data_IF_342865474139
#
_entry.id   IF_342865474139
#
_cell.length_a   1.000
_cell.length_b   1.000
_cell.length_c   1.000
_cell.angle_alpha   90.00
_cell.angle_beta   90.00
_cell.angle_gamma   90.00
#
_symmetry.space_group_name_H-M   'P 1'
#
loop_
_entity.id
_entity.type
_entity.pdbx_description
1 polymer ?
#
# COMPACT_ATOMS: atom_id res chain seq x y z
N UNK A 1 -69.67 8.14 2.07
CA UNK A 1 -68.92 7.08 1.36
C UNK A 1 -67.67 7.45 0.17
N UNK A 2 -66.60 8.51 0.16
CA UNK A 2 -66.04 8.94 -0.38
C UNK A 2 -64.30 9.19 -0.25
N UNK A 3 -64.21 9.87 1.12
CA UNK A 3 -63.00 10.11 1.64
C UNK A 3 -62.08 9.11 2.58
N UNK A 4 -62.44 7.55 2.74
CA UNK A 4 -62.07 7.09 3.54
C UNK A 4 -60.77 5.84 2.15
N UNK A 5 -61.33 6.38 0.75
CA UNK A 5 -60.22 5.71 0.13
C UNK A 5 -58.61 6.25 -0.66
N UNK A 6 -58.86 7.80 0.06
CA UNK A 6 -57.41 8.28 -0.50
C UNK A 6 -56.49 8.34 0.75
N UNK A 7 -56.94 7.66 1.71
CA UNK A 7 -55.46 7.67 2.77
C UNK A 7 -55.31 6.26 2.86
N UNK A 8 -55.48 5.16 2.27
CA UNK A 8 -54.90 3.68 2.51
C UNK A 8 -54.51 3.69 1.12
N UNK A 9 -54.54 4.66 0.08
CA UNK A 9 -53.63 4.42 -1.19
C UNK A 9 -52.31 5.05 -0.70
N UNK A 10 -52.51 6.55 -0.09
CA UNK A 10 -51.53 7.22 0.41
C UNK A 10 -50.24 6.67 0.96
N UNK A 11 -50.80 6.07 2.35
CA UNK A 11 -50.17 4.84 3.00
C UNK A 11 -49.79 3.87 2.43
N UNK A 12 -50.40 3.31 1.39
CA UNK A 12 -49.52 2.03 0.61
C UNK A 12 -48.20 2.68 -0.46
N UNK A 13 -48.57 4.25 -0.76
CA UNK A 13 -47.60 4.57 -1.86
C UNK A 13 -46.52 4.97 -0.92
N UNK A 14 -46.74 5.15 0.20
CA UNK A 14 -45.37 5.81 1.22
C UNK A 14 -44.94 4.37 1.41
N UNK A 15 -45.47 3.50 1.86
CA UNK A 15 -44.70 1.96 2.33
C UNK A 15 -44.44 1.21 1.00
N UNK A 16 -44.58 1.81 -0.14
CA UNK A 16 -43.82 1.03 -1.45
C UNK A 16 -42.58 1.61 -1.92
N UNK A 17 -42.48 3.22 -1.12
CA UNK A 17 -41.22 4.04 -1.61
C UNK A 17 -40.60 3.89 -0.41
N UNK A 18 -40.67 3.33 0.73
CA UNK A 18 -39.20 3.25 1.63
C UNK A 18 -39.44 1.44 0.65
N UNK A 19 -38.19 1.52 -0.31
CA UNK A 19 -37.14 0.55 -0.66
C UNK A 19 -36.42 1.32 0.41
N UNK A 20 -35.75 0.41 1.51
CA UNK A 20 -34.36 0.64 1.78
C UNK A 20 -33.66 0.61 0.63
N UNK A 21 -33.01 1.81 0.61
CA UNK A 21 -31.74 1.95 -0.11
C UNK A 21 -30.44 1.23 0.82
N UNK A 22 -31.06 0.20 1.07
CA UNK A 22 -29.76 -0.55 1.41
C UNK A 22 -28.29 -0.02 0.29
N UNK A 23 -27.85 1.14 0.77
CA UNK A 23 -26.56 1.36 0.50
C UNK A 23 -25.73 -0.07 0.73
N UNK A 24 -25.44 -0.70 -0.10
CA UNK A 24 -24.42 -2.04 0.45
C UNK A 24 -23.51 -1.34 0.59
N UNK A 25 -23.26 -2.35 1.72
CA UNK A 25 -21.83 -1.39 2.65
C UNK A 25 -20.57 -1.54 1.45
N UNK A 26 -19.93 -0.53 1.62
CA UNK A 26 -19.01 -0.56 0.41
C UNK A 26 -17.70 -1.66 1.30
N UNK A 27 -17.18 -2.70 1.03
CA UNK A 27 -16.65 -3.74 0.93
C UNK A 27 -15.25 -3.22 1.07
N UNK A 28 -14.36 -3.40 2.22
CA UNK A 28 -12.70 -3.31 2.31
C UNK A 28 -11.88 -4.63 1.35
N UNK A 29 -10.79 -4.69 1.51
CA UNK A 29 -9.60 -5.41 0.88
C UNK A 29 -9.21 -5.93 1.86
N UNK A 30 -8.92 -7.42 2.34
CA UNK A 30 -8.24 -7.95 3.50
C UNK A 30 -7.08 -8.43 2.73
N UNK A 31 -5.60 -8.74 3.00
CA UNK A 31 -4.14 -9.09 2.10
C UNK A 31 -3.93 -9.79 3.35
N UNK A 32 -4.48 -11.05 3.51
CA UNK A 32 -3.90 -11.85 4.49
C UNK A 32 -2.92 -12.53 4.32
N UNK A 33 -1.79 -12.39 3.19
CA UNK A 33 -0.70 -13.22 2.79
C UNK A 33 0.59 -11.84 2.12
N UNK A 34 1.11 -11.22 2.42
CA UNK A 34 2.34 -10.80 1.71
C UNK A 34 3.19 -10.30 1.27
N UNK A 35 3.06 -12.47 0.62
CA UNK A 35 3.74 -12.58 -0.40
C UNK A 35 3.39 -12.56 -1.57
N UNK A 36 1.69 -12.68 -1.39
CA UNK A 36 0.84 -13.08 -2.96
C UNK A 36 -0.31 -11.64 -2.90
N UNK A 37 -0.14 -10.85 -3.81
CA UNK A 37 -0.35 -9.26 -3.73
C UNK A 37 -1.84 -10.28 -4.40
N UNK A 38 -2.25 -11.47 -5.44
CA UNK A 38 -3.29 -11.45 -5.60
C UNK A 38 -4.33 -12.37 -5.03
N UNK A 39 -3.79 -12.81 -3.86
CA UNK A 39 -4.49 -13.43 -2.81
C UNK A 39 -5.43 -12.33 -1.37
N UNK A 40 -6.36 -12.19 -2.07
CA UNK A 40 -7.16 -10.84 -1.45
C UNK A 40 -8.55 -11.63 -1.03
N UNK A 41 -9.61 -11.18 -0.05
CA UNK A 41 -10.82 -11.42 0.56
C UNK A 41 -11.38 -10.03 0.49
N UNK A 42 -12.77 -9.88 0.07
CA UNK A 42 -13.49 -8.64 0.11
C UNK A 42 -14.50 -8.78 1.92
N UNK A 43 -14.14 -7.56 2.06
CA UNK A 43 -15.10 -8.13 3.38
C UNK A 43 -16.01 -7.04 3.84
N UNK A 44 -17.13 -6.83 4.44
CA UNK A 44 -17.86 -5.58 4.65
C UNK A 44 -16.76 -5.22 6.16
N UNK A 45 -16.86 -4.09 6.26
CA UNK A 45 -16.22 -2.81 6.98
C UNK A 45 -17.17 -1.81 7.69
N UNK A 46 -18.32 -1.91 8.54
CA UNK A 46 -19.36 -1.54 8.56
C UNK A 46 -18.94 0.14 9.56
N UNK A 47 -19.53 0.92 9.39
CA UNK A 47 -18.95 2.11 10.39
C UNK A 47 -19.32 1.77 11.90
N UNK A 48 -18.35 2.34 12.40
CA UNK A 48 -17.90 2.07 13.87
C UNK A 48 -17.62 3.21 14.76
N UNK A 49 -18.33 3.78 16.26
CA UNK A 49 -18.05 5.09 16.35
C UNK A 49 -16.49 4.88 17.18
N UNK A 50 -15.97 6.08 16.43
CA UNK A 50 -14.76 5.94 17.44
C UNK A 50 -14.89 6.14 18.75
N UNK A 51 -14.38 5.16 19.73
CA UNK A 51 -14.40 4.92 20.62
C UNK A 51 -13.00 4.82 21.15
N UNK A 52 -12.07 4.44 19.91
CA UNK A 52 -10.45 4.14 20.44
C UNK A 52 -9.29 5.03 21.44
N UNK A 53 -8.81 4.44 21.67
CA UNK A 53 -8.09 5.06 23.15
C UNK A 53 -6.85 5.63 22.41
N UNK A 54 -6.86 7.05 22.14
CA UNK A 54 -5.73 7.68 21.94
C UNK A 54 -4.36 7.17 22.58
N UNK A 55 -3.47 6.71 21.61
CA UNK A 55 -2.23 7.04 22.97
C UNK A 55 -1.55 8.26 22.60
N UNK A 56 -1.08 8.63 24.32
CA UNK A 56 -0.43 9.88 24.75
C UNK A 56 1.16 9.14 23.78
N UNK A 57 1.69 10.99 23.28
CA UNK A 57 2.65 11.24 22.47
C UNK A 57 4.28 10.65 23.19
N UNK A 58 3.77 10.36 24.51
CA UNK A 58 5.23 10.08 25.63
C UNK A 58 5.01 8.78 25.48
N UNK A 59 4.39 7.69 25.12
CA UNK A 59 4.77 6.74 24.06
C UNK A 59 5.87 6.53 22.87
N UNK A 60 7.05 5.80 23.62
CA UNK A 60 8.56 6.08 22.46
C UNK A 60 8.07 4.53 21.33
N UNK A 61 7.20 3.47 21.46
CA UNK A 61 6.98 2.85 20.15
C UNK A 61 6.11 2.69 20.18
N UNK A 62 5.18 2.66 19.02
CA UNK A 62 3.60 2.57 18.83
C UNK A 62 3.47 1.38 17.95
N UNK A 63 4.57 0.43 17.75
CA UNK A 63 4.13 -0.98 16.95
C UNK A 63 4.34 -2.29 18.50
N UNK A 64 3.34 -2.92 18.39
CA UNK A 64 2.91 -4.02 19.04
C UNK A 64 2.90 -5.27 17.95
N UNK A 65 4.19 -6.03 17.99
CA UNK A 65 3.82 -7.15 16.93
C UNK A 65 3.86 -8.12 17.80
N UNK A 66 3.16 -8.98 17.32
CA UNK A 66 3.09 -10.84 17.45
C UNK A 66 3.82 -11.24 16.47
N UNK A 67 4.74 -12.05 17.46
CA UNK A 67 5.89 -12.69 16.56
C UNK A 67 5.71 -14.34 16.32
N UNK A 68 5.27 -14.62 15.10
CA UNK A 68 5.69 -16.05 14.38
C UNK A 68 7.13 -16.56 13.92
N UNK A 69 7.76 -16.90 15.18
CA UNK A 69 9.27 -17.21 14.84
C UNK A 69 9.94 -18.69 14.45
N UNK A 70 9.75 -19.10 13.62
CA UNK A 70 10.65 -20.54 13.78
C UNK A 70 12.06 -21.05 13.55
N UNK A 71 12.93 -20.12 15.08
CA UNK A 71 14.02 -20.28 14.69
C UNK A 71 14.55 -20.53 16.02
N UNK A 72 15.69 -20.51 16.56
CA UNK A 72 16.29 -20.67 18.21
C UNK A 72 15.80 -19.45 18.99
N UNK A 73 15.38 -19.68 19.96
CA UNK A 73 14.89 -18.79 21.45
C UNK A 73 16.53 -17.43 21.33
N UNK A 74 17.30 -17.73 20.74
CA UNK A 74 18.05 -16.70 20.79
C UNK A 74 17.90 -15.48 20.02
N UNK A 75 17.91 -16.32 18.64
CA UNK A 75 17.57 -15.94 17.74
C UNK A 75 16.39 -14.86 16.98
N UNK A 76 15.32 -15.65 17.69
CA UNK A 76 14.01 -15.00 18.08
C UNK A 76 13.75 -13.60 18.94
N UNK A 77 15.19 -13.74 19.72
CA UNK A 77 14.84 -12.44 21.19
C UNK A 77 15.82 -11.43 19.73
N UNK A 78 16.41 -11.43 19.52
CA UNK A 78 17.51 -10.29 18.68
C UNK A 78 16.68 -9.88 17.25
N UNK A 79 15.48 -11.06 16.65
CA UNK A 79 14.49 -10.21 15.79
C UNK A 79 13.26 -9.23 16.80
N UNK A 80 12.94 -9.56 17.50
CA UNK A 80 12.37 -9.08 18.77
C UNK A 80 12.40 -7.54 18.80
N UNK A 81 13.64 -7.50 19.40
CA UNK A 81 14.77 -6.32 19.88
C UNK A 81 14.83 -5.40 18.41
N UNK A 82 14.90 -5.96 16.99
CA UNK A 82 15.13 -5.24 16.00
C UNK A 82 13.68 -4.77 15.64
N UNK A 83 12.66 -5.67 15.91
CA UNK A 83 11.31 -4.73 16.46
C UNK A 83 10.98 -3.25 16.64
N UNK A 84 11.41 -3.51 17.75
CA UNK A 84 11.24 -2.93 19.28
C UNK A 84 11.85 -1.10 18.75
N UNK A 85 13.37 -1.57 18.23
CA UNK A 85 14.09 -0.40 17.37
C UNK A 85 13.38 0.18 16.58
N UNK A 86 12.79 -0.68 16.02
CA UNK A 86 12.26 -0.55 14.54
C UNK A 86 10.86 0.48 14.27
N UNK A 87 10.15 0.31 16.01
CA UNK A 87 8.72 0.31 15.79
C UNK A 87 9.44 2.07 16.35
N UNK A 88 10.49 2.30 17.20
CA UNK A 88 10.93 3.49 17.82
C UNK A 88 11.31 4.43 16.69
N UNK A 89 12.04 3.94 15.96
CA UNK A 89 12.61 5.00 14.90
C UNK A 89 11.49 5.53 14.34
N UNK A 90 10.36 4.75 13.56
CA UNK A 90 9.30 5.54 13.01
C UNK A 90 8.21 6.02 13.74
N UNK A 91 8.05 5.87 15.00
CA UNK A 91 7.13 6.62 16.05
C UNK A 91 7.86 7.46 16.37
N UNK A 92 9.38 8.05 16.28
CA UNK A 92 10.11 9.21 16.60
C UNK A 92 9.67 10.09 15.10
N UNK A 93 9.17 9.27 14.11
CA UNK A 93 9.28 9.96 12.88
C UNK A 93 7.87 10.53 12.31
N UNK A 94 7.00 9.98 12.66
CA UNK A 94 5.60 10.24 12.38
C UNK A 94 4.82 10.25 13.88
N UNK A 95 3.83 11.03 13.60
CA UNK A 95 2.80 11.22 14.53
C UNK A 95 1.70 10.52 14.89
N UNK A 96 2.65 9.50 15.09
CA UNK A 96 1.02 8.25 15.29
C UNK A 96 0.58 8.61 16.34
N UNK A 97 -0.79 8.02 16.48
CA UNK A 97 -2.24 8.54 17.36
C UNK A 97 -2.70 7.25 18.00
N UNK A 98 -2.61 6.46 17.14
CA UNK A 98 -3.19 4.94 17.70
C UNK A 98 -1.97 3.84 17.76
N UNK A 99 -2.01 2.44 18.45
CA UNK A 99 -0.72 1.85 18.74
C UNK A 99 -1.10 0.28 17.26
N UNK A 100 0.11 0.51 16.56
CA UNK A 100 -0.07 -0.32 15.18
C UNK A 100 0.45 -1.69 15.45
N UNK A 101 -0.97 -2.73 15.18
CA UNK A 101 -0.39 -4.26 15.65
C UNK A 101 -0.08 -4.71 13.99
N UNK A 102 0.92 -5.49 14.64
CA UNK A 102 2.12 -6.09 13.31
C UNK A 102 1.89 -7.81 13.30
N UNK A 103 1.61 -8.86 12.92
CA UNK A 103 1.65 -9.94 12.87
C UNK A 103 2.96 -10.23 11.68
N UNK A 104 3.92 -10.69 12.56
CA UNK A 104 5.44 -11.11 12.09
C UNK A 104 5.53 -12.77 11.91
N UNK A 105 6.23 -12.73 10.78
CA UNK A 105 6.62 -14.61 10.73
C UNK A 105 7.58 -14.54 10.41
N UNK A 106 8.68 -14.94 10.93
CA UNK A 106 10.31 -15.47 10.54
C UNK A 106 10.06 -16.86 9.96
N UNK A 107 10.75 -17.38 8.83
CA UNK A 107 10.37 -18.44 8.22
C UNK A 107 11.79 -19.01 6.88
N UNK A 108 11.84 -19.42 6.62
CA UNK A 108 12.39 -20.42 5.45
C UNK A 108 11.31 -19.96 4.41
N UNK A 109 11.29 -18.90 3.61
CA UNK A 109 10.56 -18.80 2.34
C UNK A 109 10.73 -19.68 0.80
N UNK A 110 11.80 -19.88 1.37
CA UNK A 110 12.26 -21.11 -0.45
C UNK A 110 12.74 -20.39 -1.20
N UNK A 111 12.72 -19.02 -1.15
CA UNK A 111 13.17 -17.91 -2.22
C UNK A 111 14.86 -17.19 -1.50
N UNK A 112 15.82 -17.56 -2.66
CA UNK A 112 17.08 -17.13 -2.32
C UNK A 112 17.87 -15.60 -2.49
N UNK A 113 16.43 -15.16 -3.17
CA UNK A 113 16.08 -13.96 -3.73
C UNK A 113 15.48 -12.99 -2.87
N UNK A 114 14.74 -13.13 -2.36
CA UNK A 114 13.46 -12.48 -0.95
C UNK A 114 13.93 -12.71 0.32
N UNK A 115 14.06 -11.29 0.52
CA UNK A 115 14.51 -10.68 2.24
C UNK A 115 13.43 -10.82 2.91
N UNK A 116 12.73 -10.24 2.20
CA UNK A 116 11.26 -9.99 3.14
C UNK A 116 9.94 -9.59 2.23
N UNK A 117 8.84 -9.59 3.08
CA UNK A 117 7.95 -8.52 2.55
C UNK A 117 6.77 -8.07 3.66
N UNK A 118 6.13 -6.64 3.45
CA UNK A 118 5.29 -6.45 4.24
C UNK A 118 3.96 -5.92 3.68
N UNK A 119 2.88 -6.04 4.11
CA UNK A 119 1.45 -5.05 3.73
C UNK A 119 1.06 -4.62 4.84
N UNK A 120 0.05 -3.44 4.47
CA UNK A 120 -1.16 -3.36 5.52
C UNK A 120 -1.96 -4.56 4.93
N UNK A 121 -2.38 -4.88 6.37
CA UNK A 121 -3.32 -6.39 6.05
C UNK A 121 -4.90 -6.30 5.85
N UNK A 122 -5.33 -4.86 5.54
CA UNK A 122 -6.26 -4.66 5.04
C UNK A 122 -6.40 -3.34 4.37
N UNK A 123 -7.40 -2.64 3.37
CA UNK A 123 -7.06 -1.85 2.22
C UNK A 123 -8.82 -1.75 2.51
N UNK A 124 -8.48 0.29 2.76
CA UNK A 124 -10.22 0.91 3.11
C UNK A 124 -10.94 1.53 2.09
N UNK A 125 -12.09 1.40 0.90
CA UNK A 125 -12.23 3.02 0.52
C UNK A 125 -12.69 4.10 1.43
N UNK A 126 -12.30 5.00 0.97
CA UNK A 126 -12.52 6.37 1.54
C UNK A 126 -11.96 7.67 0.20
N UNK A 127 -13.14 8.48 0.12
CA UNK A 127 -13.05 9.47 -0.91
C UNK A 127 -12.80 10.64 -0.05
N UNK A 128 -11.16 10.76 -1.20
CA UNK A 128 -9.87 12.07 -1.17
C UNK A 128 -10.93 13.17 -1.69
N UNK A 129 -10.02 14.44 -1.14
CA UNK A 129 -10.73 15.40 -1.61
C UNK A 129 -10.70 16.20 -3.01
N UNK A 130 -10.42 15.49 -3.79
CA UNK A 130 -10.64 15.35 -5.44
C UNK A 130 -12.28 14.77 -5.52
N UNK A 131 -12.92 14.30 -4.42
CA UNK A 131 -13.65 13.54 -4.81
C UNK A 131 -13.64 11.93 -5.64
N UNK A 132 -12.60 11.73 -5.43
CA UNK A 132 -12.30 10.20 -5.91
C UNK A 132 -12.15 9.24 -4.81
N UNK A 133 -12.67 8.09 -4.97
CA UNK A 133 -12.80 6.92 -4.06
C UNK A 133 -11.52 5.97 -4.29
N UNK A 134 -10.42 6.00 -3.23
CA UNK A 134 -9.09 5.44 -3.33
C UNK A 134 -9.31 4.23 -2.17
N UNK A 135 -8.53 3.27 -2.06
CA UNK A 135 -7.74 2.19 -1.55
C UNK A 135 -6.79 2.69 -0.45
N UNK A 136 -6.63 3.41 0.95
CA UNK A 136 -6.23 3.22 1.95
C UNK A 136 -6.03 2.36 2.63
N UNK A 137 -4.39 1.98 3.39
CA UNK A 137 -4.15 1.33 3.99
C UNK A 137 -4.57 0.89 5.25
N UNK A 138 -5.36 0.40 6.17
CA UNK A 138 -6.19 0.16 7.51
C UNK A 138 -5.35 0.93 8.61
N UNK A 139 -3.52 0.44 8.14
CA UNK A 139 -2.63 1.01 9.49
C UNK A 139 -2.59 2.80 9.04
N UNK A 140 -3.11 3.11 8.01
CA UNK A 140 -3.47 4.57 7.76
C UNK A 140 -4.53 5.20 8.65
N UNK A 141 -5.08 4.40 7.86
CA UNK A 141 -6.88 4.89 8.67
C UNK A 141 -7.24 5.10 10.05
N UNK A 142 -6.19 4.48 10.98
CA UNK A 142 -6.70 4.59 12.26
C UNK A 142 -5.82 5.59 12.46
N UNK A 143 -4.83 6.41 12.06
CA UNK A 143 -3.61 7.52 11.99
C UNK A 143 -4.85 9.00 12.01
N UNK A 144 -5.96 8.64 11.27
CA UNK A 144 -7.00 9.76 10.74
C UNK A 144 -8.11 10.26 11.68
N UNK A 145 -7.94 9.29 12.32
CA UNK A 145 -9.27 9.45 13.24
C UNK A 145 -10.39 9.78 12.92
N UNK A 146 -11.11 9.60 11.87
CA UNK A 146 -12.15 9.35 11.83
C UNK A 146 -12.95 8.81 12.51
N UNK A 147 -14.56 9.66 12.44
CA UNK A 147 -15.30 9.23 13.27
C UNK A 147 -16.88 9.58 12.38
N UNK A 148 -17.78 8.34 12.31
CA UNK A 148 -17.12 7.18 12.47
C UNK A 148 -16.43 6.76 11.89
N UNK A 149 -15.58 5.57 12.01
CA UNK A 149 -14.48 4.78 11.49
C UNK A 149 -15.16 3.37 10.80
N UNK A 150 -14.65 3.26 9.66
CA UNK A 150 -14.40 1.45 9.49
C UNK A 150 -14.38 0.77 10.37
N UNK A 151 -15.20 -0.06 10.42
CA UNK A 151 -14.57 -1.44 11.82
C UNK A 151 -12.89 -2.14 10.70
N UNK A 152 -12.11 -2.13 11.99
CA UNK A 152 -10.64 -2.90 11.34
C UNK A 152 -10.73 -4.20 12.23
N UNK A 153 -9.80 -4.62 11.13
CA UNK A 153 -9.36 -5.95 11.89
C UNK A 153 -8.12 -6.29 13.06
N UNK A 154 -7.80 -6.96 13.51
CA UNK A 154 -6.70 -7.01 14.91
C UNK A 154 -5.12 -6.82 14.24
N UNK A 155 -4.65 -7.46 12.97
CA UNK A 155 -3.18 -6.92 12.63
C UNK A 155 -3.70 -5.63 11.74
N UNK A 156 -3.40 -4.52 11.79
CA UNK A 156 -2.85 -3.54 10.58
C UNK A 156 -1.54 -3.79 9.62
N UNK A 157 -0.23 -4.54 9.88
CA UNK A 157 0.96 -5.40 9.31
C UNK A 157 0.47 -6.29 9.19
N UNK A 158 0.56 -7.14 7.87
CA UNK A 158 1.29 -8.44 7.80
C UNK A 158 2.75 -8.67 7.16
N UNK A 159 3.67 -9.08 8.28
CA UNK A 159 4.98 -9.23 7.68
C UNK A 159 5.88 -10.26 7.64
N UNK A 160 6.90 -10.78 6.87
CA UNK A 160 7.26 -12.16 6.51
C UNK A 160 8.48 -11.60 5.90
N UNK A 161 9.62 -12.46 6.86
CA UNK A 161 11.02 -12.38 6.85
C UNK A 161 12.02 -14.26 6.70
N UNK A 162 12.36 -13.74 5.81
CA UNK A 162 13.01 -15.02 5.11
C UNK A 162 14.00 -15.42 5.94
N UNK A 163 14.25 -16.66 6.79
CA UNK A 163 14.74 -17.54 7.80
C UNK A 163 15.87 -18.43 6.68
N UNK A 164 16.02 -18.37 5.29
CA UNK A 164 16.69 -18.95 4.35
C UNK A 164 17.83 -18.04 4.20
N UNK A 165 17.85 -16.57 4.29
CA UNK A 165 18.84 -15.80 4.45
C UNK A 165 19.74 -15.56 5.22
N UNK A 166 20.96 -15.37 5.52
CA UNK A 166 22.02 -15.17 6.17
C UNK A 166 22.09 -13.65 6.72
N UNK A 167 21.20 -13.64 7.96
CA UNK A 167 21.10 -12.56 8.80
C UNK A 167 22.62 -11.89 9.53
N UNK A 168 22.41 -10.51 9.43
CA UNK A 168 23.60 -10.04 10.28
C UNK A 168 22.81 -9.46 11.53
N UNK A 169 22.81 -9.17 12.77
CA UNK A 169 22.35 -8.51 13.50
C UNK A 169 23.45 -7.05 14.14
N UNK A 170 23.07 -5.96 14.75
CA UNK A 170 23.87 -5.00 15.10
C UNK A 170 24.21 -5.66 16.80
N UNK A 171 22.61 -6.14 17.79
CA UNK A 171 23.46 -6.58 18.80
C UNK A 171 24.88 -7.59 19.04
N UNK A 172 24.91 -8.57 18.20
CA UNK A 172 26.12 -9.44 17.54
C UNK A 172 27.26 -8.67 18.00
N UNK A 173 27.42 -7.27 17.54
CA UNK A 173 28.97 -6.80 17.88
C UNK A 173 30.02 -7.48 17.55
N UNK A 174 29.75 -7.97 15.81
CA UNK A 174 30.75 -8.38 14.75
C UNK A 174 30.56 -7.42 13.58
N UNK A 175 31.26 -7.02 12.69
CA UNK A 175 31.37 -6.34 11.53
C UNK A 175 30.19 -7.55 10.35
N UNK A 176 29.68 -7.13 9.68
CA UNK A 176 28.66 -7.25 8.58
C UNK A 176 29.72 -8.18 8.01
N UNK A 177 29.48 -9.34 7.20
CA UNK A 177 30.02 -10.22 6.61
C UNK A 177 29.50 -9.86 5.06
N UNK A 178 30.67 -10.34 3.83
CA UNK A 178 29.84 -9.75 2.42
C UNK A 178 28.85 -10.80 1.86
N UNK A 179 28.33 -11.96 2.92
CA UNK A 179 27.21 -12.50 2.24
C UNK A 179 25.83 -12.00 2.87
N UNK A 180 26.02 -11.44 4.50
CA UNK A 180 25.17 -10.96 5.88
C UNK A 180 24.40 -10.06 4.74
N UNK A 181 23.00 -10.12 5.42
CA UNK A 181 22.17 -8.92 5.09
C UNK A 181 21.81 -7.76 6.42
N UNK A 182 22.20 -6.86 6.58
CA UNK A 182 21.60 -6.34 7.74
C UNK A 182 19.59 -6.44 7.98
N UNK A 183 19.64 -7.03 9.05
CA UNK A 183 17.87 -7.16 9.52
C UNK A 183 17.52 -6.25 9.91
N UNK A 184 18.30 -5.30 10.31
CA UNK A 184 17.63 -4.17 10.54
C UNK A 184 17.23 -3.35 10.13
N UNK A 185 17.90 -2.90 8.71
CA UNK A 185 17.63 -2.34 7.08
C UNK A 185 16.36 -2.74 6.73
N UNK A 186 16.56 -3.79 5.76
CA UNK A 186 14.98 -4.77 5.79
C UNK A 186 14.15 -4.56 6.29
N UNK A 187 13.83 -4.40 7.85
CA UNK A 187 12.87 -5.00 8.59
C UNK A 187 11.96 -3.23 8.68
N UNK A 188 13.23 -2.03 8.75
CA UNK A 188 12.82 -0.95 8.67
C UNK A 188 11.85 -1.09 7.19
N UNK A 189 12.65 -0.77 6.17
CA UNK A 189 11.83 -0.96 4.29
C UNK A 189 11.06 -1.54 4.23
N UNK A 190 10.66 -3.10 5.21
CA UNK A 190 9.00 -3.57 5.10
C UNK A 190 8.38 -2.89 5.75
N UNK A 191 8.75 -2.41 6.75
CA UNK A 191 7.50 -1.70 7.73
C UNK A 191 7.28 -0.44 7.06
N UNK A 192 7.87 -0.11 5.93
CA UNK A 192 6.93 1.09 5.44
C UNK A 192 6.97 1.43 4.31
N UNK A 193 6.55 -0.26 3.81
CA UNK A 193 5.56 -1.01 2.70
C UNK A 193 4.44 -1.41 3.79
N UNK A 194 4.51 -2.19 4.31
CA UNK A 194 3.04 -1.72 5.07
C UNK A 194 2.74 -0.87 6.18
N UNK A 195 2.82 0.36 5.75
CA UNK A 195 2.65 1.76 5.79
C UNK A 195 1.74 2.37 4.93
N UNK A 196 2.08 1.63 3.73
CA UNK A 196 1.62 2.32 2.63
C UNK A 196 1.98 3.19 1.25
N UNK A 197 3.80 2.49 1.80
CA UNK A 197 4.77 2.70 0.51
C UNK A 197 4.66 1.40 -0.63
N UNK A 198 3.37 1.99 -1.53
CA UNK A 198 3.20 0.82 -2.45
C UNK A 198 2.07 1.35 -3.46
N UNK A 199 2.72 1.05 -4.76
CA UNK A 199 1.38 1.19 -5.95
C UNK A 199 0.55 -0.03 -5.96
N UNK A 200 -0.72 0.37 -6.56
CA UNK A 200 -1.70 -0.72 -7.04
C UNK A 200 -1.35 -1.54 -8.09
N UNK A 201 -0.52 -0.56 -9.29
CA UNK A 201 -0.40 -1.04 -10.56
C UNK A 201 0.30 -2.10 -10.22
N UNK A 202 -0.07 -3.68 -11.25
CA UNK A 202 0.28 -4.66 -11.60
C UNK A 202 0.32 -5.08 -12.89
N UNK A 203 0.56 -6.45 -13.11
CA UNK A 203 0.48 -7.11 -13.99
C UNK A 203 -0.36 -8.27 -14.22
N UNK A 204 -0.91 -8.16 -13.02
CA UNK A 204 -1.99 -9.40 -12.40
C UNK A 204 -3.28 -9.60 -13.25
N UNK A 205 -3.68 -8.83 -13.98
CA UNK A 205 -4.91 -8.49 -14.65
C UNK A 205 -4.53 -9.86 -15.65
N UNK A 206 -3.32 -10.11 -16.16
CA UNK A 206 -2.56 -10.75 -17.62
C UNK A 206 -1.85 -12.23 -16.69
N UNK A 207 -1.84 -11.76 -15.65
CA UNK A 207 -0.59 -13.16 -15.08
C UNK A 207 -1.57 -14.29 -14.42
N UNK A 208 -2.57 -13.66 -14.29
CA UNK A 208 -3.76 -14.34 -13.37
C UNK A 208 -4.13 -15.82 -14.51
N UNK A 209 -3.99 -15.07 -15.79
CA UNK A 209 -4.71 -15.68 -17.22
C UNK A 209 -3.30 -16.35 -17.54
N UNK A 210 -2.36 -16.60 -17.10
CA UNK A 210 -1.88 -17.14 -17.31
C UNK A 210 -1.05 -16.56 -19.20
N UNK A 211 -1.27 -15.38 -19.39
CA UNK A 211 -0.99 -14.18 -20.62
C UNK A 211 0.45 -13.79 -19.94
N UNK A 212 1.28 -13.61 -21.33
CA UNK A 212 2.43 -12.76 -20.90
C UNK A 212 2.19 -11.10 -21.01
N UNK A 213 2.57 -10.69 -19.78
CA UNK A 213 2.54 -8.95 -19.64
C UNK A 213 2.98 -8.03 -21.22
N UNK A 214 1.62 -7.41 -21.47
CA UNK A 214 1.79 -6.41 -22.42
C UNK A 214 1.54 -5.32 -22.00
N UNK A 215 0.29 -5.17 -20.94
CA UNK A 215 0.00 -3.82 -20.26
C UNK A 215 0.12 -3.97 -18.25
N UNK A 216 0.41 -3.28 -17.83
CA UNK A 216 -0.29 -3.16 -16.22
C UNK A 216 -0.99 -2.36 -15.75
N UNK A 217 -2.23 -2.84 -15.24
CA UNK A 217 -3.40 -2.08 -14.16
C UNK A 217 -2.92 -1.89 -12.94
N UNK A 218 -4.10 -0.83 -12.68
CA UNK A 218 -4.02 -0.63 -11.07
C UNK A 218 -4.86 -2.10 -10.55
N UNK A 219 -5.45 -1.85 -8.90
CA UNK A 219 -6.20 -2.78 -8.21
C UNK A 219 -7.25 -3.12 -9.12
N UNK A 220 -7.29 -4.33 -9.26
CA UNK A 220 -8.47 -4.76 -9.95
C UNK A 220 -9.33 -5.11 -9.23
N UNK A 221 -10.76 -4.49 -9.24
CA UNK A 221 -11.79 -5.57 -8.73
C UNK A 221 -12.54 -6.08 -9.34
N UNK A 222 -12.46 -7.11 -9.40
CA UNK A 222 -13.16 -8.71 -9.74
C UNK A 222 -13.47 -9.64 -8.57
N UNK A 223 -14.47 -9.76 -8.68
CA UNK A 223 -15.34 -11.10 -7.81
C UNK A 223 -15.33 -12.08 -8.34
N UNK A 224 -15.48 -13.92 -7.31
CA UNK A 224 -15.58 -14.54 -7.44
C UNK A 224 -16.89 -15.09 -8.40
N UNK A 225 -17.98 -14.08 -8.39
CA UNK A 225 -18.97 -14.41 -9.56
C UNK A 225 -18.62 -14.14 -11.21
N UNK A 226 -17.67 -14.27 -11.46
CA UNK A 226 -16.55 -13.69 -12.53
C UNK A 226 -17.53 -12.25 -13.34
N UNK A 227 -17.56 -11.36 -11.94
CA UNK A 227 -17.82 -9.97 -12.49
C UNK A 227 -17.03 -8.79 -12.19
N UNK A 228 -16.89 -7.68 -12.58
CA UNK A 228 -15.66 -6.86 -12.76
C UNK A 228 -16.56 -5.45 -12.99
N UNK A 229 -15.91 -4.76 -11.43
CA UNK A 229 -16.28 -4.15 -10.84
C UNK A 229 -15.58 -2.33 -10.78
N UNK A 230 -14.62 -2.86 -11.34
CA UNK A 230 -13.35 -1.29 -11.78
C UNK A 230 -12.08 -1.91 -11.74
N UNK A 231 -11.52 -0.75 -11.84
CA UNK A 231 -9.76 -0.46 -11.40
C UNK A 231 -10.09 0.72 -10.40
N UNK A 232 -9.38 0.13 -9.19
CA UNK A 232 -9.29 1.53 -7.90
C UNK A 232 -7.92 1.80 -7.89
N UNK A 233 -7.59 2.97 -7.48
CA UNK A 233 -6.08 3.63 -6.76
C UNK A 233 -5.93 3.01 -5.40
N UNK A 234 -4.48 2.56 -5.32
CA UNK A 234 -4.36 3.10 -3.94
C UNK A 234 -3.63 4.54 -3.53
N UNK A 235 -3.96 5.00 -2.16
CA UNK A 235 -3.97 6.57 -2.27
C UNK A 235 -2.28 7.14 -2.12
N UNK A 236 -1.69 6.28 -2.48
CA UNK A 236 -0.15 6.37 -3.03
C UNK A 236 -0.49 6.72 -4.33
N UNK A 237 -0.96 5.77 -5.56
CA UNK A 237 -0.73 6.20 -6.32
C UNK A 237 -1.69 7.31 -7.24
N UNK A 238 -2.27 8.37 -6.33
CA UNK A 238 -2.89 9.78 -6.39
C UNK A 238 -1.97 10.18 -6.90
N UNK A 239 -0.84 10.28 -6.48
CA UNK A 239 0.86 11.03 -6.29
C UNK A 239 1.57 10.68 -7.96
N UNK A 240 1.45 9.67 -8.38
CA UNK A 240 1.93 9.27 -9.18
C UNK A 240 1.89 9.37 -10.78
N UNK A 241 2.44 10.09 -11.68
CA UNK A 241 2.76 10.73 -12.88
C UNK A 241 3.53 9.67 -13.80
N UNK A 242 2.66 9.64 -14.92
CA UNK A 242 3.34 9.05 -16.12
C UNK A 242 4.03 10.00 -17.21
N UNK A 243 5.67 9.55 -17.30
CA UNK A 243 5.69 10.67 -18.71
C UNK A 243 6.13 9.45 -19.69
N UNK A 244 5.44 10.10 -20.75
CA UNK A 244 5.53 9.56 -21.90
C UNK A 244 5.98 10.70 -23.72
N UNK A 245 6.63 10.07 -24.12
CA UNK A 245 6.95 11.40 -24.94
C UNK A 245 6.75 12.74 -24.87
N UNK A 246 7.25 13.25 -23.91
CA UNK A 246 7.52 14.28 -23.15
C UNK A 246 5.61 14.94 -22.67
N UNK A 247 5.06 13.95 -22.66
CA UNK A 247 3.24 14.17 -22.17
C UNK A 247 3.88 13.61 -20.34
N UNK A 248 3.12 14.59 -19.51
CA UNK A 248 2.75 14.14 -18.37
C UNK A 248 1.22 13.63 -18.32
N UNK A 249 0.95 12.61 -17.71
CA UNK A 249 -0.26 12.25 -17.21
C UNK A 249 0.01 11.77 -15.92
N UNK A 250 -1.59 11.92 -15.51
CA UNK A 250 -1.75 11.45 -13.88
C UNK A 250 -2.06 9.82 -13.96
N UNK A 251 -1.66 9.24 -13.00
CA UNK A 251 -2.26 7.61 -13.10
C UNK A 251 -3.98 7.55 -12.36
N UNK A 252 -4.02 8.80 -12.00
CA UNK A 252 -6.14 8.80 -11.86
C UNK A 252 -6.39 9.66 -13.05
N UNK A 253 -6.12 9.66 -14.26
CA UNK A 253 -6.21 9.88 -15.48
C UNK A 253 -6.23 8.30 -16.37
N UNK A 254 -5.03 8.15 -16.02
CA UNK A 254 -5.19 6.18 -16.61
C UNK A 254 -6.49 5.55 -16.57
N UNK A 255 -6.59 5.29 -14.63
CA UNK A 255 -6.89 4.76 -13.95
C UNK A 255 -8.41 4.57 -15.04
N UNK A 256 -9.17 6.43 -14.93
CA UNK A 256 -10.66 6.69 -15.46
C UNK A 256 -10.40 6.26 -17.08
N UNK A 257 -9.57 6.22 -17.56
CA UNK A 257 -9.72 5.58 -19.00
C UNK A 257 -9.69 4.04 -19.04
N UNK A 258 -9.05 3.27 -18.21
CA UNK A 258 -8.68 2.04 -17.96
C UNK A 258 -10.61 1.61 -17.87
N UNK A 259 -11.16 1.88 -16.67
CA UNK A 259 -12.71 1.76 -16.35
C UNK A 259 -13.63 2.51 -17.98
N UNK A 260 -13.33 2.67 -18.30
CA UNK A 260 -14.09 3.09 -19.93
C UNK A 260 -14.01 2.03 -20.59
N UNK A 261 -13.39 0.96 -20.87
CA UNK A 261 -13.02 -0.46 -21.19
C UNK A 261 -14.23 -1.13 -21.36
N UNK A 262 -14.70 -1.11 -19.66
CA UNK A 262 -16.07 -2.33 -19.63
C UNK A 262 -16.96 -2.18 -18.59
N UNK A 263 -18.44 -1.76 -18.28
CA UNK A 263 -18.91 -1.17 -17.80
C UNK A 263 -18.62 -2.22 -16.13
N UNK A 264 -18.70 -1.28 -15.23
CA UNK A 264 -19.33 -1.59 -13.71
C UNK A 264 -20.29 -2.88 -13.92
N UNK A 265 -19.85 -3.70 -12.89
CA UNK A 265 -20.68 -4.81 -13.00
C UNK A 265 -21.09 -5.92 -13.87
N UNK A 266 -20.43 -5.68 -15.14
CA UNK A 266 -20.35 -6.75 -16.48
C UNK A 266 -19.83 -7.97 -15.60
N UNK A 267 -21.00 -9.00 -16.08
CA UNK A 267 -20.78 -10.42 -15.50
C UNK A 267 -19.80 -11.30 -17.28
N UNK A 268 -18.68 -12.35 -16.67
CA UNK A 268 -17.86 -13.03 -17.56
C UNK A 268 -18.36 -14.30 -17.68
N UNK A 269 -18.56 -15.27 -18.35
CA UNK A 269 -18.30 -16.23 -18.17
C UNK A 269 -17.02 -17.18 -17.59
N UNK A 270 -16.25 -16.39 -17.79
CA UNK A 270 -15.10 -16.81 -16.90
C UNK A 270 -14.01 -15.72 -16.86
N UNK A 271 -12.69 -15.82 -16.46
CA UNK A 271 -11.52 -14.86 -15.86
C UNK A 271 -11.20 -14.55 -17.50
N UNK A 272 -10.46 -15.47 -18.24
CA UNK A 272 -9.96 -15.46 -19.69
C UNK A 272 -11.08 -14.70 -20.50
N UNK A 273 -12.31 -14.52 -20.68
CA UNK A 273 -13.01 -14.29 -21.42
C UNK A 273 -13.19 -12.10 -21.12
N UNK A 274 -13.05 -11.99 -19.68
CA UNK A 274 -12.75 -10.59 -19.29
C UNK A 274 -11.54 -10.39 -19.55
N UNK A 275 -10.01 -10.85 -19.47
CA UNK A 275 -9.04 -10.34 -20.02
C UNK A 275 -9.07 -10.22 -21.60
N UNK A 276 -9.95 -10.99 -22.12
CA UNK A 276 -9.87 -11.10 -23.70
C UNK A 276 -10.82 -9.21 -24.04
N UNK A 277 -11.79 -9.34 -23.38
CA UNK A 277 -12.63 -8.19 -23.86
C UNK A 277 -11.71 -7.01 -23.36
N UNK A 278 -11.26 -6.95 -22.13
CA UNK A 278 -10.35 -5.83 -21.77
C UNK A 278 -9.11 -5.54 -22.56
N UNK A 279 -8.10 -6.49 -23.30
CA UNK A 279 -7.36 -6.21 -24.16
C UNK A 279 -8.09 -5.87 -25.78
N UNK A 280 -9.12 -6.02 -25.92
CA UNK A 280 -9.67 -5.65 -27.05
C UNK A 280 -9.81 -4.38 -27.20
N UNK A 281 -10.12 -4.08 -26.21
CA UNK A 281 -10.05 -2.42 -25.75
C UNK A 281 -9.95 -1.26 -26.12
N UNK A 282 -10.11 -0.42 -26.90
CA UNK A 282 -9.15 0.86 -27.16
C UNK A 282 -8.39 1.60 -25.71
N UNK A 283 -9.04 1.10 -24.87
CA UNK A 283 -8.43 2.00 -23.66
C UNK A 283 -7.37 0.92 -23.44
N UNK A 284 -7.13 0.00 -23.85
CA UNK A 284 -6.17 -1.28 -23.24
C UNK A 284 -4.41 -0.36 -23.60
N UNK A 285 -4.50 0.35 -24.54
CA UNK A 285 -3.44 1.25 -24.80
C UNK A 285 -2.63 2.48 -23.93
N UNK A 286 -3.57 2.81 -22.57
CA UNK A 286 -3.28 3.03 -21.23
C UNK A 286 -2.37 1.78 -20.65
N UNK A 287 -2.82 0.93 -20.42
CA UNK A 287 -2.49 -0.19 -19.57
C UNK A 287 -1.14 -0.53 -20.33
N UNK A 288 -1.08 -0.80 -21.43
CA UNK A 288 0.20 -0.93 -22.64
C UNK A 288 1.08 0.31 -22.53
N UNK A 289 0.79 1.94 -22.24
CA UNK A 289 1.91 3.13 -21.68
C UNK A 289 2.20 2.33 -20.48
N UNK A 290 1.13 2.78 -19.59
CA UNK A 290 1.70 2.24 -18.28
C UNK A 290 2.84 1.55 -18.06
N UNK A 291 2.56 0.18 -18.24
CA UNK A 291 3.78 -0.99 -18.42
C UNK A 291 4.98 -0.25 -19.17
N UNK A 292 4.95 0.36 -21.16
CA UNK A 292 6.20 1.09 -20.80
C UNK A 292 6.77 1.99 -19.86
N UNK A 293 6.09 2.81 -19.24
CA UNK A 293 6.62 3.70 -18.61
C UNK A 293 7.12 2.83 -17.04
N UNK A 294 6.67 2.00 -16.68
CA UNK A 294 6.89 0.86 -15.74
C UNK A 294 8.38 0.26 -15.70
N UNK A 295 8.93 0.52 -17.26
CA UNK A 295 9.99 -0.27 -17.45
C UNK A 295 10.65 0.74 -17.94
N UNK A 296 10.76 1.72 -18.36
CA UNK A 296 11.96 2.76 -18.58
C UNK A 296 12.01 3.95 -17.47
N UNK A 297 13.65 3.40 -17.26
CA UNK A 297 13.97 4.87 -16.36
C UNK A 297 13.41 6.20 -16.59
N UNK A 298 13.19 6.85 -15.61
CA UNK A 298 13.01 7.90 -14.83
C UNK A 298 11.72 8.44 -16.09
N UNK A 299 10.87 7.68 -16.36
CA UNK A 299 9.33 7.88 -16.71
C UNK A 299 8.50 7.37 -16.18
N UNK A 300 8.87 7.22 -14.56
CA UNK A 300 7.63 7.94 -13.76
C UNK A 300 8.11 8.55 -12.69
N UNK A 301 7.52 9.67 -11.77
CA UNK A 301 7.68 10.13 -10.41
C UNK A 301 6.33 9.95 -9.78
N UNK A 302 6.89 10.39 -8.26
CA UNK A 302 5.96 10.77 -7.37
C UNK A 302 6.14 11.74 -7.33
N UNK A 303 4.72 12.92 -7.14
CA UNK A 303 4.65 14.56 -6.82
C UNK A 303 4.19 14.66 -5.40
N UNK A 304 5.13 14.62 -4.44
CA UNK A 304 4.41 15.39 -3.23
C UNK A 304 3.51 16.38 -3.33
N UNK A 305 2.68 15.83 -1.98
CA UNK A 305 1.31 16.68 -1.75
C UNK A 305 1.75 18.28 -1.18
N UNK A 306 1.26 19.57 -1.45
CA UNK A 306 1.72 20.50 -0.51
C UNK A 306 1.88 20.00 0.64
N UNK A 307 3.13 21.70 0.87
CA UNK A 307 3.07 21.52 2.19
C UNK A 307 3.99 20.28 2.94
N UNK A 308 4.67 19.20 1.94
CA UNK A 308 5.24 18.21 2.43
C UNK A 308 6.75 18.58 2.78
N UNK A 309 8.02 17.71 3.69
CA UNK A 309 8.84 17.99 3.72
C UNK A 309 9.98 18.01 2.78
N UNK A 310 9.46 17.52 1.49
CA UNK A 310 10.10 17.67 0.53
C UNK A 310 8.89 18.32 -0.73
N UNK A 311 9.12 18.96 -1.78
CA UNK A 311 8.40 19.50 -2.43
C UNK A 311 8.93 19.26 -4.26
N UNK A 312 9.86 18.31 -4.46
CA UNK A 312 10.19 18.49 -5.54
C UNK A 312 9.96 17.12 -6.19
N UNK A 313 9.92 16.38 -7.68
CA UNK A 313 9.12 15.11 -7.55
C UNK A 313 10.40 14.14 -7.33
N UNK A 314 9.52 12.97 -7.25
CA UNK A 314 10.75 11.60 -6.85
C UNK A 314 10.82 10.79 -7.48
N UNK A 315 11.56 9.83 -8.33
CA UNK A 315 11.45 9.04 -9.71
C UNK A 315 11.13 7.62 -8.97
N UNK A 316 10.70 6.93 -9.30
CA UNK A 316 10.45 5.58 -9.13
C UNK A 316 11.14 4.75 -10.08
N UNK A 317 10.82 3.54 -9.19
CA UNK A 317 11.88 2.29 -9.73
C UNK A 317 11.31 2.01 -10.75
N UNK A 318 11.64 2.28 -11.87
CA UNK A 318 11.02 1.90 -13.35
C UNK A 318 12.17 1.40 -14.45
N UNK A 319 13.47 0.80 -13.85
CA UNK A 319 14.58 0.39 -14.63
C UNK A 319 14.38 -1.31 -14.83
N UNK A 320 13.80 -1.96 -13.79
CA UNK A 320 13.43 -3.09 -14.29
C UNK A 320 13.00 -3.77 -15.19
N UNK A 321 13.86 -4.39 -16.00
CA UNK A 321 12.90 -5.55 -17.21
C UNK A 321 13.58 -7.04 -17.08
N UNK A 322 12.19 -7.74 -17.18
CA UNK A 322 11.09 -7.24 -16.91
C UNK A 322 10.71 -6.54 -15.87
N UNK A 323 9.25 -6.20 -15.85
CA UNK A 323 8.07 -5.48 -14.63
C UNK A 323 8.94 -6.65 -13.56
N UNK A 324 9.01 -6.06 -12.73
CA UNK A 324 8.76 -7.45 -11.71
C UNK A 324 8.00 -6.33 -10.12
N UNK A 325 6.79 -7.07 -10.38
CA UNK A 325 5.74 -7.35 -9.10
C UNK A 325 6.28 -6.97 -7.60
N UNK A 326 5.55 -5.57 -6.92
CA UNK A 326 6.37 -5.80 -5.95
C UNK A 326 7.60 -4.55 -5.61
N UNK A 327 7.87 -4.42 -6.77
CA UNK A 327 9.50 -4.02 -6.95
C UNK A 327 8.71 -2.46 -8.15
N UNK A 328 8.80 -2.77 -9.06
CA UNK A 328 8.86 -1.79 -9.81
C UNK A 328 7.67 -0.76 -9.25
N UNK A 329 8.15 0.45 -9.56
CA UNK A 329 6.80 1.92 -9.38
C UNK A 329 6.58 1.88 -7.53
N UNK A 330 6.80 0.51 -6.85
CA UNK A 330 6.56 0.67 -5.52
C UNK A 330 7.83 0.83 -4.54
N UNK A 331 9.13 1.48 -5.57
CA UNK A 331 9.93 1.77 -4.87
C UNK A 331 10.45 3.35 -5.40
N UNK A 332 11.57 3.71 -4.83
CA UNK A 332 12.44 4.98 -5.47
C UNK A 332 13.37 4.32 -6.17
N UNK A 333 13.45 4.96 -7.51
CA UNK A 333 14.46 4.70 -8.40
C UNK A 333 16.23 4.72 -7.63
N UNK A 334 15.95 3.42 -7.61
CA UNK A 334 17.87 2.98 -7.19
C UNK A 334 19.14 3.96 -7.85
N UNK A 335 18.87 3.71 -9.38
CA UNK A 335 20.53 5.16 -9.62
C UNK A 335 20.19 5.92 -8.85
N UNK A 336 19.25 6.67 -8.73
CA UNK A 336 19.02 8.08 -7.93
C UNK A 336 19.42 8.08 -6.45
N UNK A 337 19.04 6.96 -5.60
CA UNK A 337 18.82 7.15 -4.30
C UNK A 337 19.72 6.69 -3.41
N UNK A 338 20.18 5.43 -4.29
CA UNK A 338 20.88 4.59 -3.32
C UNK A 338 22.11 5.27 -3.04
N UNK A 339 22.58 6.32 -3.39
CA UNK A 339 23.86 6.78 -3.01
C UNK A 339 23.40 8.54 -2.04
N UNK A 340 22.22 8.25 -1.57
CA UNK A 340 21.18 9.49 -0.68
C UNK A 340 20.58 9.04 0.38
N UNK A 341 19.95 10.14 1.62
CA UNK A 341 19.29 9.86 2.48
C UNK A 341 18.48 9.17 2.49
N UNK A 342 18.11 8.73 1.01
CA UNK A 342 16.89 7.73 0.77
C UNK A 342 16.81 6.82 0.59
N UNK A 343 17.88 5.80 0.88
CA UNK A 343 18.28 4.74 0.26
C UNK A 343 17.37 3.54 0.82
N UNK A 344 16.62 3.99 1.68
CA UNK A 344 16.32 2.81 2.40
C UNK A 344 14.83 2.30 1.73
N UNK A 345 14.22 2.84 0.57
CA UNK A 345 12.85 2.74 -0.25
C UNK A 345 13.89 2.32 -1.90
N UNK A 346 14.85 2.47 -2.34
CA UNK A 346 15.53 1.34 -2.77
C UNK A 346 15.05 0.04 -3.37
N UNK A 347 15.03 -0.70 -4.46
CA UNK A 347 14.43 -2.12 -4.34
C UNK A 347 15.25 -3.07 -3.72
N UNK A 348 16.45 -2.70 -3.55
CA UNK A 348 17.78 -3.78 -3.44
C UNK A 348 18.54 -3.01 -2.67
N UNK A 349 19.15 -4.76 -1.54
CA UNK A 349 20.56 -3.84 -0.67
C UNK A 349 21.12 -4.83 -0.82
N UNK A 350 22.75 -4.73 -0.84
CA UNK A 350 24.04 -4.91 -1.06
C UNK A 350 24.16 -5.95 0.41
N UNK A 351 24.34 -6.96 -0.13
CA UNK A 351 24.82 -7.67 0.94
C UNK A 351 26.38 -7.31 1.55
N UNK A 352 26.72 -7.34 3.30
CA UNK A 352 28.12 -6.73 3.32
C UNK A 352 27.94 -5.52 3.51
N UNK A 353 27.17 -4.58 3.54
CA UNK A 353 26.29 -2.94 3.96
C UNK A 353 25.22 -2.98 4.91
N UNK A 354 26.13 -2.89 6.01
CA UNK A 354 25.42 -2.40 7.32
C UNK A 354 24.26 -1.29 7.32
N UNK A 355 23.38 -0.83 8.08
CA UNK A 355 23.05 0.45 8.19
C UNK A 355 23.89 1.23 8.50
N UNK A 356 24.49 1.65 9.33
CA UNK A 356 25.50 2.49 9.78
C UNK A 356 26.16 2.84 8.62
N UNK A 357 26.72 1.66 7.77
CA UNK A 357 27.49 2.18 6.23
C UNK A 357 26.71 2.98 5.28
N UNK A 358 25.57 2.41 5.64
CA UNK A 358 24.61 3.46 4.10
C UNK A 358 24.14 4.61 4.44
N UNK A 359 23.72 4.76 5.68
CA UNK A 359 23.61 6.13 6.39
C UNK A 359 24.85 6.97 6.22
N UNK A 360 26.02 6.61 5.98
CA UNK A 360 27.43 7.16 6.15
C UNK A 360 27.73 7.46 4.71
N UNK A 361 27.75 6.61 4.00
CA UNK A 361 27.34 6.75 2.64
C UNK A 361 26.50 7.92 1.86
N UNK A 362 25.71 7.49 2.07
CA UNK A 362 24.11 8.79 1.84
C UNK A 362 24.23 10.06 2.15
N UNK A 363 25.46 10.39 2.91
CA UNK A 363 26.31 11.56 3.36
C UNK A 363 25.79 12.08 4.79
N UNK A 364 25.61 10.54 5.83
CA UNK A 364 25.44 10.90 7.40
C UNK A 364 24.17 11.23 8.27
N UNK A 365 23.31 10.90 7.52
CA UNK A 365 21.98 11.87 8.13
C UNK A 365 21.29 11.08 9.64
N UNK A 366 20.98 11.64 10.14
CA UNK A 366 20.63 11.56 11.58
C UNK A 366 19.19 10.47 11.47
N UNK A 367 19.22 9.93 10.61
CA UNK A 367 17.69 8.78 10.74
C UNK A 367 17.33 8.19 9.40
N UNK A 368 17.55 6.62 8.91
CA UNK A 368 17.58 5.92 8.10
C UNK A 368 16.68 6.55 6.86
N UNK A 369 15.32 7.14 7.75
CA UNK A 369 14.19 7.09 6.88
C UNK A 369 14.46 8.93 6.13
N UNK A 370 14.74 8.61 4.98
CA UNK A 370 15.25 10.72 4.04
C UNK A 370 13.80 10.91 4.49
N UNK A 371 14.07 12.46 3.66
CA UNK A 371 13.20 13.21 3.45
C UNK A 371 12.31 12.85 2.04
N UNK A 372 12.90 12.18 1.11
CA UNK A 372 11.08 11.81 0.30
C UNK A 372 10.82 10.98 0.69
N UNK A 373 11.35 9.98 1.43
CA UNK A 373 10.71 8.62 1.75
C UNK A 373 9.00 9.49 2.28
N UNK A 374 9.56 10.37 3.85
CA UNK A 374 9.11 10.94 4.77
C UNK A 374 7.82 11.98 3.79
N UNK A 375 8.07 13.13 2.67
CA UNK A 375 7.22 13.22 1.71
C UNK A 375 6.55 12.36 1.05
N UNK A 376 6.88 10.96 0.69
CA UNK A 376 4.91 10.21 0.25
C UNK A 376 4.46 9.81 1.55
N UNK A 377 4.84 9.47 2.91
CA UNK A 377 3.86 9.19 4.03
C UNK A 377 3.28 10.48 4.09
N UNK A 378 3.86 11.80 4.13
CA UNK A 378 3.03 12.80 4.22
C UNK A 378 1.96 12.76 3.21
N UNK A 379 2.28 12.77 2.36
CA UNK A 379 1.76 13.00 1.12
C UNK A 379 -0.19 11.49 1.25
N UNK A 380 0.31 10.73 1.52
CA UNK A 380 -0.65 9.59 1.65
C UNK A 380 -1.32 9.46 3.29
N UNK A 381 -1.30 10.81 4.06
CA UNK A 381 -1.91 11.32 5.29
C UNK A 381 -1.43 11.30 6.61
N UNK A 382 -0.06 10.20 6.59
CA UNK A 382 0.73 10.83 7.94
C UNK A 382 1.19 12.02 8.33
N UNK A 383 0.79 12.27 10.02
CA UNK A 383 1.22 13.72 9.95
C UNK A 383 2.91 13.41 10.71
N UNK A 384 3.97 14.78 10.68
CA UNK A 384 5.12 14.53 11.20
C UNK A 384 4.96 16.13 12.03
N UNK A 385 6.14 16.05 12.48
CA UNK A 385 6.77 17.30 13.09
C UNK A 385 6.52 18.87 11.97
N UNK A 386 7.16 18.33 10.49
CA UNK A 386 7.18 19.22 9.54
C UNK A 386 5.76 19.40 8.64
N UNK A 387 4.88 18.32 8.47
CA UNK A 387 3.06 17.98 8.36
C UNK A 387 2.43 17.97 9.49
N UNK A 388 2.26 18.89 9.85
CA UNK A 388 1.63 18.36 11.13
C UNK A 388 -0.47 18.52 10.95
N UNK A 389 -0.90 18.79 9.80
CA UNK A 389 -1.85 18.56 9.28
C UNK A 389 -2.00 18.12 7.93
N UNK A 390 -2.41 16.68 7.87
CA UNK A 390 -2.37 16.13 6.95
C UNK A 390 -4.24 16.09 6.33
N UNK A 391 -4.26 15.74 4.98
CA UNK A 391 -5.62 15.74 4.64
C UNK A 391 -6.42 14.79 5.07
N UNK A 392 -7.77 14.95 5.16
CA UNK A 392 -8.66 13.76 5.39
C UNK A 392 -9.36 13.30 4.86
N UNK A 393 -9.77 12.45 4.11
CA UNK A 393 -10.35 11.33 3.44
C UNK A 393 -11.54 11.79 4.04
N UNK A 394 -12.95 11.20 3.46
CA UNK A 394 -14.05 10.50 4.04
C UNK A 394 -14.69 9.95 3.87
N UNK A 395 -15.10 8.83 4.77
CA UNK A 395 -15.52 7.54 5.00
C UNK A 395 -17.41 7.94 4.82
N UNK A 396 -17.49 7.07 3.54
CA UNK A 396 -19.32 7.44 3.15
C UNK A 396 -19.38 5.70 3.54
N UNK A 397 -20.72 5.64 4.43
CA UNK A 397 -21.19 4.38 4.69
C UNK A 397 -23.13 4.36 4.95
#
# INVERSE_FOLDING_TARGET
MKFQSIYSSLLLCVLTFTRFLTIAAESCVDFPNPLDHSEKVMVECPPTVNTDAYVKRETTNFFQVTHNCNSTAALCNKIKEAFDDAGKEISKTLKLKQIIYVNSTFTDLFDETLLGAAMSARYIPLTSDDNIKRLYPQVLVKQLCLNPHPEYIDYDINAFFNAGQEWWFKTDNETIKSNQYDFYAVLLHELIHGLGFVSSWSNNLETLDNRNTTGITPYLDYSDNNKFFGFSEYIFDRYVKFIRNNVVCTSTDYTFQLNEAVENGTSFNGYSEFVTKMKSSPQWKYAESAFKCATTNDSMYFTPAKDTSWNDKIYLETSLKPYQLGSSISHISDERYEPTEDFLMTYSFAPGESLEYLIQKGGNYKSPIGPRILSILESIGYETDACPNSFKPTYEY
#
